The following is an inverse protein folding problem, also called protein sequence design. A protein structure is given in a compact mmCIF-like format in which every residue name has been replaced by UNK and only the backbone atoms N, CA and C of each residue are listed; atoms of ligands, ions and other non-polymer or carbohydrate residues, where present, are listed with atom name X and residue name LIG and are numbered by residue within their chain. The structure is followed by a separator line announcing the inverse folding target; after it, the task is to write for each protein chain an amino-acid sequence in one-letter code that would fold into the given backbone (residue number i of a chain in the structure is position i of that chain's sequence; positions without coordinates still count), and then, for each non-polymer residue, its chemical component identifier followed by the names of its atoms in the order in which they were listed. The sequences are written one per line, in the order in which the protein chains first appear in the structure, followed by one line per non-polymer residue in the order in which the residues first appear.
data_IF_732957742980
#
_entry.id   IF_732957742980
#
_cell.length_a   1.000
_cell.length_b   1.000
_cell.length_c   1.000
_cell.angle_alpha   90.00
_cell.angle_beta   90.00
_cell.angle_gamma   90.00
#
_symmetry.space_group_name_H-M   'P 1'
#
loop_
_entity.id
_entity.type
_entity.pdbx_description
1 polymer ?
#
# COMPACT_ATOMS: atom_id res chain seq x y z
N UNK A 1 -34.99 52.33 -16.59
CA UNK A 1 -34.91 52.86 -14.79
C UNK A 1 -34.55 51.59 -13.93
N UNK A 2 -34.69 52.21 -12.90
CA UNK A 2 -33.95 51.17 -11.74
C UNK A 2 -34.10 50.43 -10.56
N UNK A 3 -33.47 49.49 -9.97
CA UNK A 3 -33.88 49.17 -8.13
C UNK A 3 -32.72 48.18 -8.30
N UNK A 4 -31.72 47.79 -7.80
CA UNK A 4 -30.87 48.91 -6.36
C UNK A 4 -31.22 48.32 -5.01
N UNK A 5 -30.64 47.74 -4.32
CA UNK A 5 -30.09 47.64 -2.76
C UNK A 5 -31.41 47.07 -2.14
N UNK A 6 -31.64 46.41 -1.05
CA UNK A 6 -29.92 46.50 0.08
C UNK A 6 -29.92 45.60 0.87
N UNK A 7 -28.44 45.28 1.57
CA UNK A 7 -27.76 43.98 2.54
C UNK A 7 -28.91 44.11 3.51
N UNK A 8 -28.68 42.74 4.21
CA UNK A 8 -29.35 42.75 5.81
C UNK A 8 -27.71 42.67 7.14
N UNK A 9 -28.12 43.64 7.80
CA UNK A 9 -27.49 43.63 9.01
C UNK A 9 -28.82 42.93 9.70
N UNK A 10 -28.27 42.18 10.87
CA UNK A 10 -28.99 42.25 12.39
C UNK A 10 -27.58 42.10 13.24
N UNK A 11 -27.47 42.93 13.92
CA UNK A 11 -26.92 43.28 15.02
C UNK A 11 -28.17 42.15 16.41
N UNK A 12 -27.74 42.35 17.50
CA UNK A 12 -25.99 42.80 18.14
C UNK A 12 -26.66 41.34 19.53
N UNK A 13 -25.64 41.30 20.62
CA UNK A 13 -25.95 40.89 21.67
C UNK A 13 -25.62 39.15 21.82
N UNK A 14 -24.64 38.77 23.25
CA UNK A 14 -23.84 39.26 24.36
C UNK A 14 -22.87 38.06 24.45
N UNK A 15 -21.60 38.35 24.76
CA UNK A 15 -20.58 39.66 25.67
C UNK A 15 -19.14 39.61 25.30
N UNK A 16 -18.35 40.41 25.71
CA UNK A 16 -16.90 40.46 26.17
C UNK A 16 -16.54 40.16 26.99
N UNK A 17 -15.32 39.29 27.05
CA UNK A 17 -14.31 38.95 28.86
C UNK A 17 -13.10 39.20 27.96
N UNK A 18 -12.62 40.39 28.33
CA UNK A 18 -11.15 41.04 28.37
C UNK A 18 -10.53 41.10 29.51
N UNK A 19 -9.59 40.42 30.17
CA UNK A 19 -8.70 40.71 31.47
C UNK A 19 -6.97 40.50 31.22
N UNK A 20 -6.71 41.22 30.94
CA UNK A 20 -5.74 42.50 31.59
C UNK A 20 -4.61 41.96 32.56
N UNK A 21 -3.94 42.22 31.83
CA UNK A 21 -2.33 42.13 33.13
C UNK A 21 -2.44 43.10 34.09
N UNK A 22 -1.95 42.80 35.53
CA UNK A 22 -1.81 44.22 36.25
C UNK A 22 -0.16 44.65 35.87
N UNK A 23 -0.42 46.26 36.67
CA UNK A 23 0.56 46.43 36.00
C UNK A 23 2.23 47.60 36.95
N UNK A 24 3.15 47.92 35.99
CA UNK A 24 4.26 47.94 36.80
C UNK A 24 3.81 49.08 37.88
N UNK A 25 4.53 49.30 38.98
CA UNK A 25 4.51 50.07 39.69
C UNK A 25 5.98 51.00 39.95
N UNK A 26 6.22 52.36 39.48
CA UNK A 26 7.71 53.13 39.09
C UNK A 26 7.75 53.05 40.47
N UNK A 27 9.09 53.17 41.78
CA UNK A 27 9.47 53.74 42.59
C UNK A 27 11.24 54.50 41.98
N UNK A 28 11.30 55.80 42.02
CA UNK A 28 11.91 56.35 41.91
C UNK A 28 13.52 56.06 43.23
N UNK A 29 14.58 56.03 42.63
CA UNK A 29 15.77 56.09 43.51
C UNK A 29 17.97 56.11 42.79
N UNK A 30 17.96 56.93 42.11
CA UNK A 30 19.37 57.71 42.01
C UNK A 30 20.02 57.90 42.91
N UNK A 31 21.04 57.18 43.82
CA UNK A 31 22.36 57.72 44.55
C UNK A 31 23.34 56.96 44.13
N UNK A 32 24.51 57.22 44.13
CA UNK A 32 26.06 56.37 43.50
C UNK A 32 26.58 56.30 44.69
N UNK A 33 27.35 55.10 43.78
CA UNK A 33 28.65 54.43 44.20
C UNK A 33 28.73 53.68 45.53
N UNK A 34 29.06 52.17 45.09
CA UNK A 34 30.68 51.74 45.74
C UNK A 34 31.07 50.95 44.94
N UNK A 35 32.49 51.02 44.40
CA UNK A 35 33.20 49.60 44.12
C UNK A 35 33.89 48.80 45.04
N UNK A 36 33.93 48.04 45.52
CA UNK A 36 34.70 47.24 46.51
C UNK A 36 34.35 45.01 46.43
N UNK A 37 34.90 44.66 46.01
CA UNK A 37 35.41 43.10 46.47
C UNK A 37 33.83 42.94 46.39
N UNK A 38 33.34 41.56 45.30
CA UNK A 38 32.66 40.16 45.28
C UNK A 38 33.91 40.11 44.45
N UNK A 39 34.69 38.79 44.95
CA UNK A 39 35.57 38.13 44.02
C UNK A 39 34.39 37.10 43.80
N UNK A 40 33.84 37.24 42.26
CA UNK A 40 33.41 36.31 41.29
C UNK A 40 34.33 34.57 41.58
N UNK A 41 33.97 34.10 42.08
CA UNK A 41 34.37 32.39 41.91
C UNK A 41 34.31 32.14 40.66
N UNK A 42 34.89 31.90 39.52
CA UNK A 42 34.62 31.45 38.07
C UNK A 42 33.93 30.05 38.97
N UNK A 43 32.79 29.41 37.88
CA UNK A 43 32.05 28.19 38.12
C UNK A 43 33.66 26.98 37.57
N UNK A 44 33.61 26.40 38.79
CA UNK A 44 34.66 25.52 38.02
C UNK A 44 33.94 24.20 36.86
N UNK A 45 34.43 24.76 36.05
CA UNK A 45 33.86 24.22 34.62
C UNK A 45 34.23 22.64 35.27
N UNK A 46 33.04 21.74 34.71
CA UNK A 46 33.30 19.90 35.54
C UNK A 46 33.73 19.65 34.66
N UNK A 47 34.97 18.67 35.46
CA UNK A 47 36.02 18.23 34.22
C UNK A 47 35.63 16.84 33.60
N UNK A 48 34.81 17.23 32.41
CA UNK A 48 34.57 16.44 31.53
C UNK A 48 35.19 15.53 31.38
N UNK A 49 36.42 15.33 31.44
CA UNK A 49 37.47 13.81 30.78
C UNK A 49 37.43 12.22 32.32
N UNK A 50 36.73 13.24 33.38
CA UNK A 50 36.33 11.90 34.04
C UNK A 50 34.59 11.88 33.38
N UNK A 51 34.20 12.23 32.86
CA UNK A 51 32.52 11.47 32.37
C UNK A 51 32.64 10.68 31.36
N UNK A 52 32.26 9.48 31.76
CA UNK A 52 32.05 8.45 30.75
C UNK A 52 31.72 8.27 29.69
N UNK A 53 30.05 8.98 29.38
CA UNK A 53 29.72 9.51 28.60
C UNK A 53 30.40 10.46 27.44
N UNK A 54 30.83 11.18 28.06
CA UNK A 54 31.94 12.34 27.12
C UNK A 54 33.19 11.14 26.53
N UNK A 55 34.09 10.31 27.09
CA UNK A 55 35.25 9.54 27.11
C UNK A 55 34.59 8.69 25.77
N UNK A 56 33.21 7.91 26.27
CA UNK A 56 32.80 7.26 25.39
C UNK A 56 32.45 7.77 23.84
N UNK A 57 31.93 8.76 23.63
CA UNK A 57 31.76 9.70 22.81
C UNK A 57 32.84 10.23 21.89
N UNK A 58 33.72 10.44 22.80
CA UNK A 58 35.07 10.91 22.47
C UNK A 58 35.96 10.03 21.32
N UNK A 59 35.94 8.24 22.28
CA UNK A 59 36.75 7.53 21.70
C UNK A 59 35.71 7.28 20.12
N UNK A 60 34.50 7.14 20.13
CA UNK A 60 33.98 6.30 18.82
C UNK A 60 33.96 7.50 17.66
N UNK A 61 34.48 9.06 17.89
CA UNK A 61 34.25 9.81 17.28
C UNK A 61 36.00 10.20 16.41
N UNK A 62 36.88 10.13 17.79
CA UNK A 62 38.38 9.67 17.48
C UNK A 62 38.56 8.16 16.24
N UNK A 63 37.67 7.30 16.21
CA UNK A 63 37.63 6.43 15.31
C UNK A 63 36.60 6.21 14.51
N UNK A 64 36.30 7.39 13.72
CA UNK A 64 35.30 7.91 12.44
C UNK A 64 34.25 7.89 12.52
N UNK A 65 33.32 7.50 13.95
CA UNK A 65 31.83 7.76 14.08
C UNK A 65 31.59 8.86 14.34
N UNK A 66 30.07 9.19 13.47
CA UNK A 66 29.13 9.96 13.88
C UNK A 66 28.41 10.10 14.96
N UNK A 67 28.33 10.93 16.16
CA UNK A 67 27.89 11.16 17.83
C UNK A 67 26.63 11.72 17.37
N UNK A 68 25.19 11.52 17.95
CA UNK A 68 24.09 12.24 17.79
C UNK A 68 24.11 12.58 19.51
N UNK A 69 24.07 14.06 19.95
CA UNK A 69 23.96 13.92 21.46
C UNK A 69 22.38 13.72 21.72
N UNK A 70 22.64 13.11 23.17
CA UNK A 70 21.11 13.11 23.40
C UNK A 70 20.78 13.54 24.62
N UNK A 71 19.86 13.37 24.88
CA UNK A 71 18.97 14.49 26.44
C UNK A 71 19.61 13.35 27.40
N UNK A 72 20.02 14.09 28.90
CA UNK A 72 20.37 13.21 29.55
C UNK A 72 19.20 12.52 30.62
N UNK A 73 19.66 11.37 30.54
CA UNK A 73 18.85 10.01 30.98
C UNK A 73 18.12 9.36 30.04
N UNK A 74 18.15 9.69 28.81
CA UNK A 74 17.13 9.82 27.46
C UNK A 74 17.70 8.93 26.66
N UNK A 75 16.68 8.44 25.51
CA UNK A 75 17.38 7.91 24.26
C UNK A 75 17.11 9.48 22.90
N UNK A 76 16.34 10.26 23.52
CA UNK A 76 16.01 10.83 22.61
C UNK A 76 17.11 12.69 22.01
N UNK A 77 17.13 12.72 20.94
CA UNK A 77 18.48 13.40 20.40
C UNK A 77 17.87 15.36 21.46
N UNK A 78 18.93 15.77 21.01
CA UNK A 78 18.56 17.21 21.32
C UNK A 78 18.23 17.94 20.58
N UNK A 79 17.30 18.87 21.20
CA UNK A 79 16.70 19.70 19.50
C UNK A 79 17.29 20.19 18.53
N UNK A 80 17.28 19.68 17.02
CA UNK A 80 18.48 20.23 16.30
C UNK A 80 19.46 18.89 15.61
N UNK A 81 19.15 18.01 16.75
CA UNK A 81 20.02 16.92 16.23
C UNK A 81 19.34 15.29 15.84
N UNK A 82 19.45 14.89 15.14
CA UNK A 82 19.23 13.36 14.23
C UNK A 82 20.02 12.44 14.09
N UNK A 83 20.00 11.27 13.52
CA UNK A 83 20.91 10.29 12.81
C UNK A 83 21.56 11.01 11.79
N UNK A 84 20.44 12.20 10.89
CA UNK A 84 20.91 12.81 9.80
C UNK A 84 21.53 14.07 9.99
N UNK A 85 21.96 14.49 11.08
CA UNK A 85 22.46 15.98 11.92
C UNK A 85 22.89 15.54 13.26
N UNK A 86 24.54 15.41 13.03
CA UNK A 86 25.46 14.77 14.25
C UNK A 86 26.56 15.93 14.25
N UNK A 87 27.17 14.95 15.55
CA UNK A 87 29.01 16.13 15.51
C UNK A 87 29.99 15.11 14.73
N UNK A 88 30.50 15.60 14.01
CA UNK A 88 31.78 15.09 13.44
C UNK A 88 32.76 15.53 13.64
N UNK A 89 33.00 16.60 15.25
CA UNK A 89 34.56 17.23 15.05
C UNK A 89 34.78 17.11 16.95
N UNK A 90 35.98 16.50 17.11
CA UNK A 90 36.23 17.02 18.52
C UNK A 90 36.16 18.10 18.99
N UNK A 91 36.27 19.09 18.49
CA UNK A 91 36.14 20.34 19.46
C UNK A 91 34.80 20.96 19.17
N UNK A 92 33.71 20.65 18.08
CA UNK A 92 32.20 20.66 18.49
C UNK A 92 31.72 20.15 19.84
N UNK A 93 31.99 18.00 19.88
CA UNK A 93 31.85 17.42 21.08
C UNK A 93 32.60 18.09 22.13
N UNK A 94 33.15 18.45 22.21
CA UNK A 94 33.94 18.93 23.69
C UNK A 94 33.48 20.37 24.07
N UNK A 95 32.69 21.50 23.61
CA UNK A 95 31.93 22.10 23.21
C UNK A 95 30.58 21.83 23.87
N UNK A 96 29.99 21.01 23.28
CA UNK A 96 28.76 20.56 23.56
C UNK A 96 28.68 19.89 24.98
N UNK A 97 29.40 19.11 25.44
CA UNK A 97 29.40 18.07 26.56
C UNK A 97 30.14 19.22 28.01
N UNK A 98 30.86 20.43 27.07
CA UNK A 98 31.12 21.27 28.19
C UNK A 98 30.19 22.60 28.74
N UNK A 99 28.55 22.54 27.92
CA UNK A 99 27.37 23.04 28.05
C UNK A 99 26.33 22.06 28.42
N UNK A 100 26.23 20.93 28.13
CA UNK A 100 25.51 19.83 28.78
C UNK A 100 26.35 19.00 29.37
N UNK A 101 27.00 18.61 30.91
CA UNK A 101 27.67 17.41 31.08
C UNK A 101 27.16 16.06 31.04
N UNK A 102 26.04 16.26 31.65
CA UNK A 102 25.15 15.37 31.76
C UNK A 102 23.93 14.93 30.82
N UNK A 103 24.73 15.36 29.37
CA UNK A 103 24.31 14.47 28.09
C UNK A 103 24.53 12.63 27.91
N UNK A 104 23.35 12.68 27.38
CA UNK A 104 23.99 10.97 26.66
C UNK A 104 24.48 11.25 25.49
N UNK A 105 24.85 9.60 25.31
CA UNK A 105 25.05 10.31 23.26
C UNK A 105 24.28 9.13 22.50
N UNK A 106 24.87 8.88 21.39
CA UNK A 106 24.17 8.11 20.59
C UNK A 106 25.31 8.12 19.38
N UNK A 107 25.50 6.56 18.97
CA UNK A 107 26.69 6.33 18.10
C UNK A 107 25.87 5.98 16.81
N UNK A 108 26.07 6.84 15.63
CA UNK A 108 25.00 6.55 14.29
C UNK A 108 25.19 5.64 13.61
N UNK A 109 24.34 4.59 13.12
CA UNK A 109 24.56 3.70 12.44
C UNK A 109 24.42 3.36 11.01
N UNK A 110 25.21 2.38 10.27
CA UNK A 110 25.24 2.82 8.76
C UNK A 110 26.83 3.19 8.05
N UNK A 111 26.43 3.58 7.28
CA UNK A 111 27.40 4.53 6.45
C UNK A 111 28.11 5.93 6.78
N UNK A 112 27.33 6.40 7.63
CA UNK A 112 27.47 7.51 8.82
C UNK A 112 28.48 7.14 9.35
N UNK A 113 29.18 5.96 9.64
CA UNK A 113 30.19 5.59 10.97
C UNK A 113 31.24 4.32 10.46
N UNK A 114 30.61 3.75 9.65
CA UNK A 114 31.03 2.51 9.02
C UNK A 114 30.46 1.34 9.84
N UNK A 115 29.38 1.59 10.72
CA UNK A 115 29.05 0.73 12.05
C UNK A 115 27.61 0.13 11.98
N UNK A 116 27.56 -1.30 12.20
CA UNK A 116 26.25 -1.83 12.16
C UNK A 116 25.69 -2.82 14.04
N UNK A 117 24.77 -2.32 14.53
CA UNK A 117 24.44 -2.61 15.73
C UNK A 117 23.63 -4.24 15.53
N UNK A 118 23.68 -5.22 16.04
CA UNK A 118 22.86 -6.06 16.31
C UNK A 118 21.74 -6.05 18.00
N UNK A 119 21.14 -5.77 18.05
CA UNK A 119 20.38 -5.13 19.09
C UNK A 119 19.24 -6.04 19.91
N UNK A 120 20.12 -7.01 20.75
CA UNK A 120 19.75 -8.53 21.32
C UNK A 120 18.58 -8.13 22.42
N UNK A 121 17.33 -8.00 22.60
CA UNK A 121 16.70 -7.74 23.62
C UNK A 121 15.90 -8.79 24.80
N UNK A 122 16.00 -8.64 26.01
CA UNK A 122 15.55 -9.56 26.87
C UNK A 122 15.42 -10.84 26.56
N UNK A 123 14.70 -12.11 27.18
CA UNK A 123 15.35 -13.17 27.42
C UNK A 123 15.29 -13.86 26.01
N UNK A 124 13.66 -14.08 24.80
CA UNK A 124 13.97 -14.27 23.85
C UNK A 124 15.35 -14.01 22.43
N UNK A 125 15.29 -12.51 22.66
CA UNK A 125 16.44 -12.10 21.40
C UNK A 125 17.54 -13.16 22.05
N UNK A 126 18.27 -13.25 23.43
CA UNK A 126 19.35 -13.87 23.39
C UNK A 126 19.40 -15.49 23.52
N UNK A 127 18.44 -16.01 23.60
CA UNK A 127 17.61 -17.60 22.83
C UNK A 127 17.53 -17.59 21.28
N UNK A 128 17.16 -16.31 20.93
CA UNK A 128 17.20 -16.35 19.44
C UNK A 128 19.20 -15.87 19.03
N UNK A 129 19.56 -15.35 19.78
CA UNK A 129 21.55 -15.16 19.57
C UNK A 129 22.17 -16.12 19.86
N UNK A 130 21.57 -17.49 20.27
CA UNK A 130 22.45 -18.70 20.76
C UNK A 130 21.77 -19.67 19.64
N UNK A 131 20.44 -19.97 18.70
CA UNK A 131 20.28 -20.41 17.58
C UNK A 131 21.00 -19.86 16.44
N UNK A 132 21.34 -18.49 16.61
CA UNK A 132 22.08 -17.72 15.34
C UNK A 132 23.26 -18.00 15.48
N UNK A 133 24.04 -17.96 16.72
CA UNK A 133 25.27 -18.46 17.11
C UNK A 133 25.29 -19.75 16.41
N UNK A 134 24.55 -21.05 16.72
CA UNK A 134 24.96 -22.19 16.51
C UNK A 134 24.97 -22.82 15.04
N UNK A 135 24.13 -21.71 14.49
CA UNK A 135 24.05 -21.40 12.81
C UNK A 135 25.50 -20.95 12.04
N UNK A 136 25.83 -20.16 12.32
CA UNK A 136 27.12 -19.65 12.18
C UNK A 136 28.22 -19.81 12.95
N UNK A 137 29.17 -20.57 11.69
CA UNK A 137 30.55 -20.85 12.85
C UNK A 137 31.54 -19.58 12.64
N UNK A 138 30.77 -18.59 12.04
CA UNK A 138 31.85 -17.44 12.19
C UNK A 138 31.35 -16.15 12.92
N UNK A 139 30.87 -16.09 14.12
CA UNK A 139 30.24 -15.36 14.98
C UNK A 139 31.82 -15.02 16.15
N UNK A 140 32.68 -14.41 15.54
CA UNK A 140 33.50 -13.94 16.36
C UNK A 140 33.33 -12.98 17.98
N UNK A 141 33.95 -12.85 18.48
CA UNK A 141 34.27 -11.94 19.70
C UNK A 141 33.84 -10.72 19.15
N UNK A 142 33.44 -9.55 19.53
CA UNK A 142 33.37 -8.39 18.73
C UNK A 142 33.07 -7.30 20.13
N UNK A 143 32.90 -5.98 19.85
CA UNK A 143 32.25 -5.01 21.04
C UNK A 143 31.18 -5.64 21.55
N UNK A 144 31.20 -5.40 22.46
CA UNK A 144 29.44 -5.43 23.44
C UNK A 144 29.71 -5.05 24.54
N UNK A 145 28.03 -4.04 24.07
CA UNK A 145 27.75 -3.05 25.30
C UNK A 145 26.46 -3.34 25.69
N UNK A 146 26.86 -3.99 26.83
CA UNK A 146 25.35 -3.79 28.14
C UNK A 146 24.34 -2.74 28.20
N UNK A 147 22.89 -2.90 27.92
CA UNK A 147 21.43 -2.60 27.76
C UNK A 147 21.25 -2.64 29.34
N UNK A 148 19.83 -1.87 29.57
CA UNK A 148 19.06 -2.31 30.26
C UNK A 148 18.25 -3.16 30.41
N UNK A 149 18.06 -3.78 29.49
CA UNK A 149 17.15 -5.44 29.21
C UNK A 149 18.03 -6.20 28.40
N UNK A 150 19.24 -6.24 27.86
CA UNK A 150 19.75 -6.58 26.59
C UNK A 150 21.08 -6.57 26.17
N UNK A 151 21.29 -6.42 25.19
CA UNK A 151 23.21 -6.50 24.39
C UNK A 151 23.21 -6.18 23.27
N UNK A 152 24.08 -5.03 22.62
CA UNK A 152 24.60 -4.02 21.55
C UNK A 152 25.79 -5.19 20.96
N UNK A 153 25.92 -5.73 20.08
CA UNK A 153 26.74 -6.31 19.44
C UNK A 153 26.78 -5.51 18.14
N UNK A 154 28.03 -4.73 17.75
CA UNK A 154 28.63 -4.40 17.21
C UNK A 154 29.53 -4.54 15.80
N UNK A 155 29.62 -4.16 14.27
CA UNK A 155 29.59 -5.23 13.80
C UNK A 155 30.30 -4.23 12.72
N UNK A 156 31.34 -3.80 11.91
CA UNK A 156 31.74 -3.41 10.84
C UNK A 156 30.64 -3.15 9.57
N UNK A 157 30.40 -2.34 9.36
CA UNK A 157 29.17 -2.41 7.80
C UNK A 157 28.94 -0.88 7.23
N UNK A 158 28.35 -1.01 6.09
CA UNK A 158 27.86 -0.07 4.74
C UNK A 158 26.70 0.20 4.92
N UNK A 159 26.16 1.05 3.89
CA UNK A 159 25.06 1.40 3.86
C UNK A 159 24.02 0.02 3.58
N UNK A 160 24.44 -0.84 3.14
CA UNK A 160 23.64 -2.17 3.04
C UNK A 160 22.31 -2.82 3.64
N UNK A 161 22.94 -2.38 5.54
CA UNK A 161 22.02 -2.56 6.43
C UNK A 161 21.51 -1.71 6.80
N UNK A 162 19.68 -1.20 6.41
CA UNK A 162 19.34 -0.63 7.27
C UNK A 162 18.72 -1.07 8.59
N UNK A 163 17.86 -0.25 9.40
CA UNK A 163 17.30 -0.67 10.57
C UNK A 163 15.98 -1.58 10.17
N UNK A 164 15.92 -2.72 11.27
CA UNK A 164 15.12 -3.57 10.85
C UNK A 164 15.17 -4.19 12.20
N UNK A 165 13.58 -4.46 12.28
CA UNK A 165 13.13 -5.40 13.62
C UNK A 165 12.53 -6.79 13.40
N UNK A 166 13.28 -7.70 14.43
CA UNK A 166 13.06 -9.16 14.36
C UNK A 166 13.29 -10.06 13.42
N UNK A 167 14.21 -9.39 12.20
CA UNK A 167 14.44 -10.29 10.77
C UNK A 167 15.28 -11.36 10.53
N UNK A 168 16.04 -11.55 11.76
CA UNK A 168 17.09 -12.47 11.96
C UNK A 168 16.59 -13.65 13.17
N UNK A 169 15.27 -13.48 14.22
CA UNK A 169 14.83 -14.11 15.28
C UNK A 169 14.12 -13.12 16.39
N UNK A 170 13.22 -13.20 16.83
CA UNK A 170 12.51 -12.79 18.17
C UNK A 170 13.39 -12.25 18.90
N UNK A 171 13.37 -10.84 18.96
CA UNK A 171 14.04 -10.07 20.16
C UNK A 171 16.03 -9.56 19.12
N UNK A 172 15.87 -9.83 17.88
CA UNK A 172 16.91 -9.46 17.28
C UNK A 172 16.94 -8.28 16.38
N UNK A 173 17.33 -7.23 16.75
CA UNK A 173 17.05 -5.92 15.67
C UNK A 173 18.24 -5.62 15.10
N UNK A 174 18.20 -5.02 13.98
CA UNK A 174 19.47 -4.46 13.41
C UNK A 174 19.31 -3.03 13.29
N UNK A 175 20.37 -2.27 13.77
CA UNK A 175 20.64 -1.01 13.99
C UNK A 175 21.74 -0.93 12.53
N UNK A 176 21.25 -0.36 11.80
CA UNK A 176 21.85 -0.13 10.54
C UNK A 176 21.32 1.75 10.10
N UNK A 177 22.08 1.98 8.41
CA UNK A 177 21.78 2.92 8.13
C UNK A 177 20.76 4.30 8.40
N UNK A 178 20.25 5.44 8.85
CA UNK A 178 19.80 6.07 9.32
C UNK A 178 19.35 5.83 10.66
N UNK A 179 19.77 4.81 11.61
CA UNK A 179 19.60 4.27 12.72
C UNK A 179 21.06 5.09 13.48
N UNK A 180 20.82 4.87 14.90
CA UNK A 180 21.93 5.22 16.28
C UNK A 180 21.86 4.24 17.31
N UNK A 181 22.49 4.08 18.08
CA UNK A 181 22.86 3.05 19.23
C UNK A 181 22.99 4.41 20.37
N UNK A 182 22.13 3.82 21.32
CA UNK A 182 22.92 5.12 22.66
C UNK A 182 24.36 4.41 22.88
N UNK A 183 25.32 5.17 23.28
CA UNK A 183 26.42 4.36 23.55
C UNK A 183 26.91 4.00 25.08
N UNK A 184 28.00 3.38 25.18
CA UNK A 184 28.64 3.28 26.82
C UNK A 184 29.05 4.80 27.32
N UNK A 185 28.86 4.40 28.67
CA UNK A 185 28.94 5.43 29.32
C UNK A 185 27.47 6.39 29.71
N UNK A 186 26.57 6.24 28.90
CA UNK A 186 25.26 6.92 28.96
C UNK A 186 24.57 6.21 29.83
N UNK A 187 23.34 7.09 30.79
CA UNK A 187 22.59 6.11 31.96
C UNK A 187 21.40 6.25 30.83
N UNK A 188 20.85 5.52 31.29
CA UNK A 188 19.50 5.09 30.81
C UNK A 188 18.27 5.41 31.93
N UNK A 189 16.89 6.03 31.50
CA UNK A 189 16.10 6.21 32.76
C UNK A 189 16.18 5.85 33.77
N UNK A 190 16.24 4.39 33.96
CA UNK A 190 16.22 3.75 34.91
C UNK A 190 17.16 3.75 35.86
N UNK A 191 18.01 4.62 35.41
CA UNK A 191 19.47 5.07 36.07
C UNK A 191 20.75 3.81 35.91
N UNK A 192 20.34 2.80 34.89
CA UNK A 192 21.20 2.04 34.92
C UNK A 192 22.27 2.30 33.60
N UNK A 193 23.58 2.04 33.60
CA UNK A 193 24.79 2.79 33.18
C UNK A 193 24.78 1.73 31.66
N UNK A 194 24.81 1.92 30.33
CA UNK A 194 25.90 1.69 29.13
C UNK A 194 26.88 1.58 29.64
N UNK A 195 27.09 0.17 29.79
CA UNK A 195 28.53 -0.47 29.79
C UNK A 195 29.52 -1.20 28.87
N UNK A 196 30.62 -1.11 29.03
CA UNK A 196 30.93 -2.61 27.82
C UNK A 196 30.86 -4.13 29.13
N UNK A 197 30.56 -4.94 28.52
CA UNK A 197 30.96 -6.32 28.69
C UNK A 197 31.98 -6.71 28.91
N UNK A 198 32.60 -7.31 30.16
CA UNK A 198 33.89 -7.97 30.44
C UNK A 198 34.45 -8.51 29.47
N UNK A 199 35.67 -8.12 28.66
CA UNK A 199 36.57 -9.07 28.00
C UNK A 199 35.59 -8.74 26.25
N UNK A 200 35.35 -7.54 26.37
CA UNK A 200 34.47 -6.94 24.69
C UNK A 200 34.94 -5.83 24.68
N UNK A 201 35.25 -4.74 25.37
CA UNK A 201 35.69 -3.47 25.19
C UNK A 201 36.46 -2.72 23.85
N UNK A 202 36.39 -1.75 22.81
CA UNK A 202 37.09 -1.80 22.08
C UNK A 202 38.74 -1.61 22.08
N UNK A 203 39.09 -1.84 23.50
CA UNK A 203 40.67 -1.79 23.92
C UNK A 203 40.95 -3.26 23.96
N UNK A 204 40.29 -4.08 23.98
CA UNK A 204 40.34 -5.64 24.44
C UNK A 204 40.09 -6.65 22.79
N UNK A 205 38.84 -5.90 22.32
CA UNK A 205 38.40 -6.33 20.97
C UNK A 205 38.33 -5.99 19.54
N UNK A 206 38.68 -6.22 18.77
CA UNK A 206 38.23 -5.32 17.57
C UNK A 206 36.57 -5.59 16.79
N UNK A 207 36.07 -4.33 16.65
CA UNK A 207 34.95 -4.41 16.22
C UNK A 207 34.87 -5.40 14.80
N UNK A 208 34.36 -6.52 15.09
CA UNK A 208 34.09 -8.10 13.86
C UNK A 208 33.47 -7.69 12.50
N UNK A 209 33.96 -8.07 11.35
CA UNK A 209 33.57 -8.33 10.44
C UNK A 209 31.67 -8.54 10.18
N UNK A 210 30.77 -7.98 9.23
CA UNK A 210 29.22 -8.69 9.26
C UNK A 210 29.20 -9.44 8.00
N UNK A 211 29.96 -9.89 7.64
CA UNK A 211 29.81 -10.68 6.07
C UNK A 211 28.92 -11.86 6.65
N UNK A 212 29.32 -12.68 8.07
CA UNK A 212 27.99 -13.77 7.99
C UNK A 212 26.97 -13.51 8.91
N UNK A 213 26.31 -12.15 8.59
CA UNK A 213 25.31 -11.58 9.01
C UNK A 213 24.20 -11.20 7.18
N UNK A 214 25.37 -10.98 6.43
CA UNK A 214 25.26 -10.73 4.92
C UNK A 214 24.46 -12.25 4.39
N UNK A 215 25.51 -12.98 4.45
CA UNK A 215 25.15 -14.62 4.32
C UNK A 215 24.13 -14.94 5.10
N UNK A 216 23.74 -14.88 6.30
CA UNK A 216 22.82 -15.36 6.98
C UNK A 216 21.22 -14.64 6.81
N UNK A 217 21.48 -13.44 6.27
CA UNK A 217 20.23 -12.63 5.40
C UNK A 217 19.86 -13.46 4.53
N UNK A 218 20.70 -13.64 3.07
CA UNK A 218 20.78 -14.37 1.98
C UNK A 218 20.12 -15.76 2.17
N UNK A 219 21.00 -16.36 3.04
CA UNK A 219 19.99 -17.96 3.43
C UNK A 219 18.62 -17.96 4.03
N UNK A 220 18.50 -17.44 4.89
CA UNK A 220 17.48 -17.15 5.70
C UNK A 220 16.11 -16.67 4.25
N UNK A 221 16.39 -15.50 3.21
CA UNK A 221 15.77 -15.64 2.35
C UNK A 221 15.81 -16.34 0.82
N UNK A 222 17.12 -17.17 0.80
CA UNK A 222 16.77 -18.61 -0.39
C UNK A 222 15.50 -19.27 0.16
N UNK A 223 15.44 -19.94 1.18
CA UNK A 223 14.67 -20.27 2.14
C UNK A 223 13.56 -20.07 2.02
N UNK A 224 13.38 -18.87 1.70
CA UNK A 224 11.77 -18.56 1.76
C UNK A 224 11.41 -17.78 0.21
N UNK A 225 13.20 -18.14 -0.59
CA UNK A 225 12.51 -17.99 -2.34
C UNK A 225 12.49 -19.48 -2.89
N UNK A 226 13.06 -20.23 -2.21
CA UNK A 226 12.81 -21.84 -2.78
C UNK A 226 11.10 -22.63 -2.16
N UNK A 227 10.60 -21.48 -1.42
CA UNK A 227 9.31 -21.91 -1.76
C UNK A 227 8.82 -20.95 -2.21
N UNK A 228 8.87 -20.52 -3.35
CA UNK A 228 8.06 -19.77 -4.45
C UNK A 228 8.38 -20.37 -5.55
N UNK A 229 7.34 -20.59 -6.79
CA UNK A 229 8.02 -21.02 -7.83
C UNK A 229 8.86 -19.98 -8.89
N UNK A 230 10.11 -20.24 -9.32
CA UNK A 230 10.43 -19.31 -9.69
C UNK A 230 10.19 -19.97 -11.44
N UNK A 231 10.15 -19.14 -12.18
CA UNK A 231 10.83 -19.15 -13.37
C UNK A 231 11.82 -19.63 -14.36
N UNK A 232 12.02 -20.79 -14.75
CA UNK A 232 13.39 -21.23 -14.71
C UNK A 232 14.32 -20.92 -16.21
N UNK A 233 13.41 -19.94 -16.56
CA UNK A 233 14.12 -19.67 -18.12
C UNK A 233 13.74 -18.28 -18.62
N UNK A 234 14.36 -16.95 -18.32
CA UNK A 234 13.91 -15.75 -18.75
C UNK A 234 14.95 -15.93 -19.98
N UNK A 235 14.51 -15.55 -20.90
CA UNK A 235 14.81 -14.79 -22.44
C UNK A 235 14.70 -13.17 -22.24
N UNK A 236 15.55 -12.86 -23.33
CA UNK A 236 16.24 -11.51 -23.25
C UNK A 236 15.23 -10.54 -24.17
N UNK A 237 14.75 -9.70 -23.04
CA UNK A 237 13.47 -9.33 -22.60
C UNK A 237 12.61 -9.06 -21.66
N UNK A 238 12.62 -10.41 -21.42
CA UNK A 238 11.51 -10.64 -20.14
C UNK A 238 12.29 -10.42 -18.96
N UNK A 239 12.92 -10.04 -18.38
CA UNK A 239 13.62 -9.11 -17.49
C UNK A 239 13.38 -9.08 -16.29
N UNK A 240 12.65 -7.64 -16.66
CA UNK A 240 11.77 -6.75 -15.73
C UNK A 240 10.46 -7.33 -15.43
N UNK A 241 9.66 -7.91 -16.15
CA UNK A 241 9.04 -9.21 -15.84
C UNK A 241 9.24 -9.99 -14.87
N UNK A 242 10.00 -10.53 -15.03
CA UNK A 242 10.41 -11.94 -13.93
C UNK A 242 10.85 -11.14 -12.39
N UNK A 243 11.82 -9.73 -12.91
CA UNK A 243 11.72 -9.48 -11.97
C UNK A 243 10.83 -8.97 -11.05
N UNK A 244 9.83 -8.28 -11.24
CA UNK A 244 8.76 -7.73 -10.69
C UNK A 244 7.85 -8.83 -10.46
N UNK A 245 8.01 -9.86 -11.15
CA UNK A 245 7.06 -10.99 -10.26
C UNK A 245 7.41 -11.73 -9.22
N UNK A 246 8.91 -11.88 -9.53
CA UNK A 246 9.53 -12.68 -7.92
C UNK A 246 9.48 -11.05 -6.59
N UNK A 247 9.47 -10.08 -6.66
CA UNK A 247 9.87 -8.70 -6.28
C UNK A 247 8.07 -8.89 -5.42
N UNK A 248 7.09 -8.95 -6.24
CA UNK A 248 5.64 -8.89 -5.87
C UNK A 248 4.95 -9.98 -4.72
N UNK A 249 5.84 -11.57 -5.29
CA UNK A 249 5.81 -12.72 -4.22
C UNK A 249 6.90 -12.17 -3.04
N UNK A 250 7.70 -11.72 -2.77
CA UNK A 250 8.60 -11.22 -1.72
C UNK A 250 7.73 -9.95 -0.80
N UNK A 251 7.61 -8.89 -1.43
CA UNK A 251 6.36 -7.81 -1.17
C UNK A 251 4.80 -8.74 -0.33
N UNK A 252 4.03 -9.37 -0.94
CA UNK A 252 3.04 -10.21 0.06
C UNK A 252 3.11 -10.90 0.83
N UNK A 253 4.72 -11.94 0.55
CA UNK A 253 5.07 -11.93 2.37
C UNK A 253 5.74 -10.90 3.47
N UNK A 254 5.42 -9.89 2.80
CA UNK A 254 5.94 -9.24 3.62
C UNK A 254 7.52 -8.29 3.81
N UNK A 255 8.47 -9.03 2.67
CA UNK A 255 9.24 -8.47 2.71
C UNK A 255 9.40 -7.19 1.59
N UNK A 256 9.79 -6.03 2.79
CA UNK A 256 9.70 -4.82 1.91
C UNK A 256 11.04 -3.59 2.06
N UNK A 257 11.28 -3.16 1.94
CA UNK A 257 12.32 -1.80 2.09
C UNK A 257 13.58 -2.37 1.40
N UNK A 258 14.55 -2.43 2.16
CA UNK A 258 16.05 -2.49 1.74
C UNK A 258 16.45 -4.22 1.64
N UNK A 259 15.32 -4.58 2.35
CA UNK A 259 15.45 -6.45 2.38
C UNK A 259 14.92 -6.93 0.58
N UNK A 260 13.99 -6.34 -0.06
CA UNK A 260 13.00 -6.13 -0.98
C UNK A 260 14.55 -5.69 -1.72
N UNK A 261 15.16 -4.48 -1.93
CA UNK A 261 16.09 -4.43 -2.70
C UNK A 261 17.62 -5.33 -3.02
N UNK A 262 18.17 -5.75 -1.83
CA UNK A 262 19.03 -6.75 -1.80
C UNK A 262 18.40 -8.11 -2.62
N UNK A 263 17.45 -8.52 -2.60
CA UNK A 263 16.97 -9.14 -3.14
C UNK A 263 16.86 -9.37 -4.32
N UNK A 264 16.19 -8.19 -5.21
CA UNK A 264 16.32 -7.55 -5.94
C UNK A 264 17.30 -7.78 -6.95
N UNK A 265 18.13 -7.20 -6.07
CA UNK A 265 20.00 -7.53 -6.98
C UNK A 265 20.01 -8.78 -6.91
N UNK A 266 20.27 -9.67 -6.00
CA UNK A 266 20.78 -10.85 -6.19
C UNK A 266 20.10 -11.80 -7.18
N UNK A 267 18.66 -11.43 -7.66
CA UNK A 267 17.71 -12.33 -8.39
C UNK A 267 18.21 -11.68 -9.70
N UNK A 268 18.59 -10.70 -10.05
CA UNK A 268 18.87 -10.02 -11.19
C UNK A 268 19.86 -10.61 -11.59
N UNK A 269 20.90 -10.72 -10.70
CA UNK A 269 22.71 -11.08 -11.00
C UNK A 269 22.48 -12.83 -10.99
N UNK A 270 21.06 -13.52 -11.11
CA UNK A 270 21.17 -14.41 -11.82
C UNK A 270 20.37 -14.93 -13.48
N UNK A 271 20.14 -13.90 -13.92
CA UNK A 271 19.90 -13.63 -15.07
C UNK A 271 21.49 -13.42 -16.12
N UNK A 272 21.36 -14.26 -17.63
CA UNK A 272 22.30 -14.37 -18.31
C UNK A 272 23.49 -12.88 -18.62
N UNK A 273 22.70 -12.05 -18.32
CA UNK A 273 23.05 -10.62 -18.57
C UNK A 273 21.83 -9.68 -17.69
N UNK A 274 22.62 -9.41 -16.51
CA UNK A 274 21.68 -8.80 -15.73
C UNK A 274 21.31 -7.06 -16.36
N UNK A 275 20.48 -6.93 -15.71
CA UNK A 275 19.79 -5.16 -15.66
C UNK A 275 20.59 -4.23 -15.03
N UNK A 276 20.90 -3.26 -15.50
CA UNK A 276 21.44 -2.20 -14.45
C UNK A 276 20.91 -1.81 -13.07
N UNK A 277 21.97 -1.40 -12.32
CA UNK A 277 21.55 -1.32 -10.66
C UNK A 277 20.28 -0.17 -10.72
N UNK A 278 20.19 0.76 -11.48
CA UNK A 278 19.54 1.98 -11.55
C UNK A 278 18.25 1.60 -12.32
N UNK A 279 18.26 0.79 -13.08
CA UNK A 279 16.69 -0.36 -13.47
C UNK A 279 16.02 -0.82 -12.22
N UNK A 280 17.07 -2.07 -11.52
CA UNK A 280 16.89 -3.04 -10.38
C UNK A 280 16.36 -1.77 -9.29
N UNK A 281 16.76 -1.22 -8.85
CA UNK A 281 15.92 0.53 -8.14
C UNK A 281 15.27 0.99 -8.33
N UNK A 282 14.85 1.25 -10.01
CA UNK A 282 13.23 1.83 -10.03
C UNK A 282 12.36 0.76 -10.47
N UNK A 283 12.51 -0.78 -10.65
CA UNK A 283 11.64 -1.84 -10.69
C UNK A 283 11.09 -2.33 -9.15
N UNK A 284 12.17 -2.09 -8.10
CA UNK A 284 12.10 -2.52 -6.97
C UNK A 284 11.35 -1.28 -6.15
N UNK A 285 11.36 -0.07 -6.43
CA UNK A 285 10.49 1.10 -5.87
C UNK A 285 9.33 0.59 -6.76
N UNK A 286 8.99 0.45 -8.03
CA UNK A 286 7.43 0.28 -8.49
C UNK A 286 6.89 -0.62 -8.03
N UNK A 287 7.86 -2.09 -7.44
CA UNK A 287 7.28 -3.34 -6.69
C UNK A 287 6.40 -2.51 -5.52
N UNK A 288 7.37 -1.74 -4.96
CA UNK A 288 6.54 -1.32 -3.60
C UNK A 288 5.57 0.16 -3.66
N UNK A 289 5.51 0.38 -4.83
CA UNK A 289 3.93 1.11 -5.14
C UNK A 289 2.55 0.30 -5.28
N UNK A 290 3.31 -1.26 -5.38
CA UNK A 290 2.16 -2.35 -4.98
C UNK A 290 2.25 -2.84 -3.68
N UNK A 291 3.03 -1.85 -2.70
CA UNK A 291 3.33 -2.81 -1.13
C UNK A 291 1.99 -2.49 -0.53
N UNK A 292 1.28 -3.70 0.26
CA UNK A 292 -0.32 -3.17 0.81
C UNK A 292 -0.44 -2.48 1.48
N UNK A 293 -0.71 -1.30 1.41
CA UNK A 293 -1.82 -0.32 2.32
C UNK A 293 -3.12 -1.06 2.53
N UNK A 294 -3.18 -1.69 3.94
CA UNK A 294 -4.82 -1.86 4.64
C UNK A 294 -5.34 -2.60 4.00
N UNK A 295 -4.96 -4.10 4.12
CA UNK A 295 -5.99 -5.06 3.94
C UNK A 295 -6.91 -5.48 4.88
N UNK A 296 -7.89 -4.32 4.96
CA UNK A 296 -9.48 -4.30 4.99
C UNK A 296 -9.91 -3.89 3.65
N UNK A 297 -9.28 -3.35 2.80
CA UNK A 297 -10.28 -3.33 1.22
C UNK A 297 -9.07 -3.14 0.27
N UNK A 298 -8.93 -3.81 -0.58
CA UNK A 298 -7.93 -3.57 -1.89
C UNK A 298 -8.91 -2.30 -2.49
N UNK A 299 -8.02 -1.47 -2.74
CA UNK A 299 -8.81 0.08 -3.32
C UNK A 299 -9.34 -0.39 -4.49
N UNK A 300 -8.58 -1.60 -5.48
CA UNK A 300 -9.52 -1.75 -6.52
C UNK A 300 -10.50 -2.97 -6.77
N UNK A 301 -10.73 -3.65 -5.72
CA UNK A 301 -11.80 -4.43 -5.36
C UNK A 301 -13.00 -3.72 -4.79
N UNK A 302 -12.44 -2.61 -4.17
CA UNK A 302 -13.64 -1.58 -3.41
C UNK A 302 -14.18 -0.73 -4.31
N UNK A 303 -13.36 -0.56 -5.16
CA UNK A 303 -13.84 0.48 -6.58
C UNK A 303 -14.96 -0.54 -7.37
N UNK A 304 -14.54 -1.60 -7.58
CA UNK A 304 -14.87 -2.54 -8.65
C UNK A 304 -16.12 -2.88 -8.18
N UNK A 305 -16.20 -3.32 -7.03
CA UNK A 305 -17.66 -3.49 -6.16
C UNK A 305 -19.09 -2.21 -6.30
N UNK A 306 -18.51 -0.62 -6.01
CA UNK A 306 -18.92 0.46 -5.86
C UNK A 306 -19.35 0.67 -7.84
N UNK A 307 -18.37 0.09 -8.75
CA UNK A 307 -19.00 0.40 -9.70
C UNK A 307 -20.29 -0.51 -10.35
N UNK A 308 -19.81 -2.09 -9.59
CA UNK A 308 -20.89 -2.84 -9.61
C UNK A 308 -22.60 -2.70 -9.15
N UNK A 309 -22.31 -1.62 -7.83
CA UNK A 309 -23.09 -1.57 -7.05
C UNK A 309 -24.03 -0.64 -7.80
N UNK A 310 -23.16 0.77 -8.20
CA UNK A 310 -23.68 2.02 -8.83
C UNK A 310 -24.72 2.13 -10.07
N UNK A 311 -23.66 0.88 -10.77
CA UNK A 311 -24.38 0.87 -12.47
C UNK A 311 -24.86 -0.48 -12.83
N UNK A 312 -24.94 -1.50 -12.54
CA UNK A 312 -25.01 -2.83 -12.34
C UNK A 312 -25.49 -3.69 -11.64
N UNK A 313 -26.52 -3.12 -10.78
CA UNK A 313 -27.51 -4.21 -9.77
C UNK A 313 -26.61 -5.02 -9.06
N UNK A 314 -25.47 -4.50 -8.35
CA UNK A 314 -24.61 -5.37 -7.65
C UNK A 314 -23.88 -6.36 -8.55
N UNK A 315 -23.73 -6.62 -10.37
CA UNK A 315 -23.06 -7.72 -10.98
C UNK A 315 -23.97 -8.69 -11.21
N UNK A 316 -24.89 -8.26 -11.42
CA UNK A 316 -25.95 -9.21 -11.58
C UNK A 316 -26.67 -8.66 -13.31
N UNK A 317 -26.46 -6.94 -13.34
CA UNK A 317 -26.26 -6.29 -14.91
C UNK A 317 -25.12 -6.43 -15.50
N UNK A 318 -24.22 -7.20 -15.21
CA UNK A 318 -23.21 -7.09 -16.03
C UNK A 318 -22.19 -8.61 -16.20
N UNK A 319 -21.99 -9.12 -17.61
CA UNK A 319 -21.45 -10.66 -17.69
C UNK A 319 -19.90 -10.12 -18.78
N UNK A 320 -19.27 -11.20 -18.36
CA UNK A 320 -17.93 -11.21 -20.12
C UNK A 320 -18.38 -12.66 -20.33
N UNK A 321 -17.76 -12.48 -21.61
CA UNK A 321 -17.75 -14.39 -21.87
C UNK A 321 -16.84 -14.07 -22.88
N UNK A 322 -15.71 -15.53 -22.88
CA UNK A 322 -15.23 -16.27 -24.12
C UNK A 322 -14.63 -15.16 -25.19
N UNK A 323 -16.05 -14.50 -26.10
CA UNK A 323 -14.98 -13.54 -26.79
C UNK A 323 -14.66 -12.24 -25.92
N UNK A 324 -14.48 -12.33 -24.75
CA UNK A 324 -13.74 -11.22 -24.11
C UNK A 324 -14.31 -9.96 -23.88
N UNK A 325 -15.67 -9.92 -24.34
CA UNK A 325 -16.69 -8.85 -24.63
C UNK A 325 -17.43 -8.65 -23.43
N UNK A 326 -17.17 -7.34 -22.92
CA UNK A 326 -18.95 -7.22 -21.46
C UNK A 326 -19.88 -6.96 -21.91
N UNK A 327 -21.15 -7.70 -21.61
CA UNK A 327 -22.09 -7.58 -21.97
C UNK A 327 -22.69 -6.51 -20.78
N UNK A 328 -23.96 -5.79 -20.63
CA UNK A 328 -24.62 -5.03 -19.61
C UNK A 328 -26.08 -5.40 -20.00
N UNK A 329 -27.07 -5.00 -19.17
CA UNK A 329 -28.39 -5.15 -18.98
C UNK A 329 -29.19 -4.10 -19.19
N UNK A 330 -29.81 -3.73 -19.82
CA UNK A 330 -30.34 -2.18 -19.93
C UNK A 330 -31.85 -1.73 -19.71
N UNK A 331 -31.90 -2.62 -18.57
CA UNK A 331 -33.45 -3.06 -18.10
C UNK A 331 -34.29 -3.74 -19.21
N UNK A 332 -33.81 -3.94 -20.36
CA UNK A 332 -34.38 -4.19 -20.88
C UNK A 332 -34.08 -6.28 -21.88
N UNK A 333 -32.70 -5.68 -22.16
CA UNK A 333 -32.10 -6.64 -23.04
C UNK A 333 -30.38 -6.45 -22.77
N UNK A 334 -29.86 -7.30 -22.97
CA UNK A 334 -28.39 -7.75 -22.89
C UNK A 334 -27.59 -6.98 -24.32
N UNK A 335 -26.44 -5.80 -23.71
CA UNK A 335 -25.94 -5.05 -25.42
C UNK A 335 -24.47 -5.10 -24.93
N UNK A 336 -23.51 -4.84 -25.38
CA UNK A 336 -22.04 -4.67 -26.00
C UNK A 336 -21.94 -3.80 -24.92
N UNK A 337 -21.09 -3.49 -23.52
CA UNK A 337 -20.53 -2.67 -22.72
C UNK A 337 -19.33 -2.26 -23.09
N UNK A 338 -18.78 -1.27 -23.58
CA UNK A 338 -17.51 -1.31 -23.85
C UNK A 338 -16.30 -0.81 -22.88
N UNK A 339 -15.26 -1.30 -23.10
CA UNK A 339 -14.53 -1.23 -21.86
C UNK A 339 -14.03 0.39 -21.48
N UNK A 340 -14.43 1.54 -22.51
CA UNK A 340 -14.09 3.12 -21.84
C UNK A 340 -15.07 3.69 -21.55
N UNK A 341 -16.47 3.02 -21.74
CA UNK A 341 -17.11 3.03 -20.57
C UNK A 341 -17.22 2.68 -19.42
N UNK A 342 -16.85 1.68 -18.99
CA UNK A 342 -16.51 0.93 -17.80
C UNK A 342 -15.18 2.06 -17.14
N UNK A 343 -14.60 2.47 -17.54
CA UNK A 343 -13.49 3.25 -16.83
C UNK A 343 -13.95 4.91 -17.08
N UNK A 344 -14.89 4.92 -17.62
CA UNK A 344 -15.56 6.75 -17.58
C UNK A 344 -16.60 6.52 -16.05
N UNK A 345 -17.56 5.30 -16.14
CA UNK A 345 -18.21 5.19 -14.75
C UNK A 345 -17.26 4.78 -13.57
N UNK A 346 -15.79 4.18 -13.60
CA UNK A 346 -15.52 4.21 -12.61
C UNK A 346 -14.41 5.58 -12.32
N UNK A 347 -14.04 5.97 -13.16
CA UNK A 347 -13.66 7.05 -13.29
C UNK A 347 -14.97 8.56 -12.25
N UNK A 348 -15.83 8.30 -12.69
CA UNK A 348 -16.98 8.82 -11.94
C UNK A 348 -16.95 8.56 -10.12
N UNK A 349 -17.42 7.06 -9.91
CA UNK A 349 -17.15 6.47 -8.76
C UNK A 349 -15.53 6.85 -7.93
N UNK A 350 -14.30 7.32 -8.31
CA UNK A 350 -13.54 7.25 -7.50
C UNK A 350 -13.55 8.84 -7.69
N UNK A 351 -14.04 9.60 -8.38
CA UNK A 351 -14.45 11.16 -8.27
C UNK A 351 -15.35 11.81 -7.35
N UNK A 352 -16.42 10.63 -6.54
CA UNK A 352 -17.41 11.04 -5.60
C UNK A 352 -17.06 9.94 -4.64
N UNK A 353 -15.65 9.49 -4.35
CA UNK A 353 -14.96 9.22 -3.17
C UNK A 353 -14.36 10.50 -2.59
N UNK A 354 -14.08 10.91 -1.33
CA UNK A 354 -13.28 11.85 -0.88
C UNK A 354 -12.04 11.04 -0.42
N UNK A 355 -12.15 9.86 -0.18
CA UNK A 355 -10.66 9.20 0.17
C UNK A 355 -9.78 8.56 -1.32
N UNK A 356 -8.99 9.37 -1.56
CA UNK A 356 -8.39 9.01 -2.79
C UNK A 356 -7.32 7.83 -2.10
N UNK A 357 -7.21 6.74 -3.27
CA UNK A 357 -5.87 6.42 -2.99
C UNK A 357 -4.28 6.92 -3.03
N UNK A 358 -3.50 6.43 -2.70
CA UNK A 358 -1.86 7.10 -2.80
C UNK A 358 -1.42 6.90 -4.10
N UNK A 359 -2.17 6.09 -4.95
CA UNK A 359 -1.71 5.60 -6.65
C UNK A 359 -2.60 6.17 -7.35
N UNK A 360 -2.08 6.23 -8.84
CA UNK A 360 -2.23 7.19 -9.91
C UNK A 360 -3.74 6.45 -10.31
N UNK A 361 -4.49 7.48 -10.53
CA UNK A 361 -5.91 7.07 -10.98
C UNK A 361 -6.07 6.80 -11.99
N UNK A 362 -5.22 6.41 -13.21
CA UNK A 362 -5.17 5.43 -14.70
C UNK A 362 -4.94 4.26 -13.91
N UNK A 363 -4.03 3.89 -12.90
CA UNK A 363 -3.85 2.41 -12.72
C UNK A 363 -4.84 2.16 -11.59
N UNK A 364 -5.67 2.54 -10.96
CA UNK A 364 -6.58 2.56 -10.30
C UNK A 364 -8.18 1.99 -11.11
N UNK A 365 -8.29 2.88 -12.59
CA UNK A 365 -9.01 2.47 -13.04
C UNK A 365 -8.55 1.36 -14.07
N UNK A 366 -7.61 0.83 -14.79
CA UNK A 366 -7.16 -0.18 -14.70
C UNK A 366 -7.16 -1.31 -14.21
N UNK A 367 -6.79 -1.25 -12.77
CA UNK A 367 -6.80 -2.74 -11.96
C UNK A 367 -8.66 -2.63 -11.85
N UNK A 368 -9.25 -1.86 -11.38
CA UNK A 368 -10.77 -2.13 -11.75
C UNK A 368 -11.59 -2.75 -12.53
N UNK A 369 -10.90 -2.56 -13.88
CA UNK A 369 -11.34 -3.04 -15.35
C UNK A 369 -10.97 -4.59 -15.53
N UNK A 370 -9.88 -4.62 -14.66
CA UNK A 370 -8.72 -6.09 -15.05
C UNK A 370 -9.95 -7.16 -13.79
N UNK A 371 -10.35 -6.35 -12.39
CA UNK A 371 -10.57 -7.15 -11.52
C UNK A 371 -12.35 -7.26 -11.85
N UNK A 372 -13.31 -6.25 -12.42
CA UNK A 372 -14.45 -6.67 -13.27
C UNK A 372 -14.70 -7.62 -14.46
N UNK A 373 -13.30 -8.22 -15.35
CA UNK A 373 -12.89 -9.19 -16.26
C UNK A 373 -13.09 -10.69 -15.34
N UNK A 374 -12.41 -10.51 -14.36
CA UNK A 374 -13.12 -11.57 -13.07
C UNK A 374 -14.05 -11.68 -12.38
N UNK A 375 -14.44 -10.73 -12.06
CA UNK A 375 -15.52 -10.89 -10.81
C UNK A 375 -16.67 -11.26 -12.18
N UNK A 376 -17.25 -10.72 -13.07
CA UNK A 376 -18.07 -11.36 -13.97
C UNK A 376 -18.19 -11.85 -15.39
N UNK A 377 -17.22 -12.66 -15.15
CA UNK A 377 -17.06 -13.62 -15.92
C UNK A 377 -17.85 -14.74 -16.28
N UNK A 378 -18.45 -15.39 -17.45
CA UNK A 378 -19.32 -16.50 -16.98
C UNK A 378 -19.19 -17.39 -17.84
N UNK A 379 -19.14 -18.81 -17.26
CA UNK A 379 -19.40 -20.00 -18.50
C UNK A 379 -20.05 -19.96 -19.92
N UNK A 380 -19.84 -20.84 -20.53
CA UNK A 380 -20.92 -21.11 -21.53
C UNK A 380 -21.37 -20.38 -22.51
N UNK A 381 -22.59 -19.83 -22.60
CA UNK A 381 -23.62 -19.45 -24.22
C UNK A 381 -24.54 -18.91 -23.41
N UNK A 382 -24.85 -17.92 -22.78
CA UNK A 382 -25.84 -17.82 -21.45
C UNK A 382 -26.73 -16.95 -22.66
N UNK A 383 -26.29 -16.05 -23.30
CA UNK A 383 -26.77 -15.42 -24.78
C UNK A 383 -27.07 -16.00 -26.03
N UNK A 384 -26.63 -16.93 -25.88
CA UNK A 384 -27.54 -18.22 -27.05
C UNK A 384 -26.69 -17.39 -28.43
N UNK A 385 -25.45 -17.76 -28.26
CA UNK A 385 -24.91 -17.67 -29.94
C UNK A 385 -25.13 -18.94 -30.92
N UNK A 386 -24.87 -19.92 -30.11
CA UNK A 386 -24.61 -21.19 -30.82
C UNK A 386 -25.63 -21.70 -30.48
N UNK A 387 -26.31 -22.12 -29.14
CA UNK A 387 -27.63 -22.62 -28.88
C UNK A 387 -28.88 -22.12 -30.05
N UNK A 388 -29.93 -22.38 -29.70
CA UNK A 388 -31.00 -21.43 -30.91
C UNK A 388 -31.73 -20.57 -29.96
N UNK A 389 -32.22 -19.76 -30.81
CA UNK A 389 -33.16 -18.64 -29.69
C UNK A 389 -33.27 -19.02 -28.69
N UNK A 390 -33.93 -18.50 -28.03
CA UNK A 390 -35.41 -18.13 -26.84
C UNK A 390 -36.26 -18.05 -27.32
N UNK A 391 -37.37 -19.03 -27.37
CA UNK A 391 -38.51 -19.15 -28.12
C UNK A 391 -39.73 -18.17 -27.06
N UNK A 392 -38.94 -16.87 -27.11
CA UNK A 392 -39.35 -15.63 -26.25
C UNK A 392 -39.20 -14.35 -27.09
N UNK A 393 -40.33 -13.81 -27.22
CA UNK A 393 -39.90 -11.72 -27.66
C UNK A 393 -40.42 -10.97 -26.36
N UNK A 394 -39.26 -10.15 -26.54
CA UNK A 394 -38.88 -8.99 -26.28
C UNK A 394 -39.39 -7.80 -26.21
N UNK A 395 -40.58 -7.53 -25.77
CA UNK A 395 -41.66 -6.77 -26.29
C UNK A 395 -41.54 -5.50 -25.32
N UNK A 396 -41.88 -4.16 -25.59
CA UNK A 396 -42.25 -2.90 -25.05
C UNK A 396 -42.95 -3.03 -23.22
N UNK A 397 -43.98 -4.26 -23.81
CA UNK A 397 -45.02 -4.28 -21.90
C UNK A 397 -44.55 -5.76 -21.73
N UNK A 398 -43.24 -6.09 -21.77
CA UNK A 398 -42.53 -6.97 -21.11
C UNK A 398 -41.77 -8.92 -21.99
N UNK A 399 -42.12 -9.43 -21.88
CA UNK A 399 -41.29 -10.81 -21.95
C UNK A 399 -42.35 -12.03 -22.92
N UNK A 400 -42.87 -12.34 -23.24
CA UNK A 400 -43.68 -13.28 -24.44
C UNK A 400 -43.38 -14.25 -24.59
N UNK A 401 -43.24 -15.46 -23.90
CA UNK A 401 -42.93 -16.82 -24.00
C UNK A 401 -43.74 -17.52 -24.75
N UNK A 402 -43.06 -18.36 -25.48
CA UNK A 402 -43.73 -19.46 -26.43
C UNK A 402 -43.46 -20.67 -25.73
N UNK A 403 -44.85 -21.51 -25.26
CA UNK A 403 -44.65 -23.14 -25.17
C UNK A 403 -44.86 -24.18 -26.61
N UNK A 404 -44.29 -24.86 -26.60
CA UNK A 404 -44.00 -26.11 -27.45
C UNK A 404 -45.51 -26.56 -27.91
N UNK A 405 -46.28 -26.08 -26.94
CA UNK A 405 -48.20 -26.48 -27.34
C UNK A 405 -49.19 -24.95 -27.95
N UNK A 406 -47.99 -24.28 -28.49
CA UNK A 406 -48.63 -22.52 -28.42
C UNK A 406 -49.16 -21.93 -27.72
N UNK A 407 -49.22 -22.21 -26.22
CA UNK A 407 -49.82 -21.54 -25.15
C UNK A 407 -48.43 -20.43 -25.36
N UNK A 408 -49.11 -19.52 -24.81
CA UNK A 408 -47.98 -17.58 -24.82
C UNK A 408 -48.49 -17.15 -22.99
N UNK A 409 -47.23 -17.05 -22.78
CA UNK A 409 -47.24 -16.14 -21.50
C UNK A 409 -46.38 -14.56 -21.27
N UNK A 410 -46.70 -13.65 -21.11
CA UNK A 410 -46.62 -12.35 -20.80
C UNK A 410 -45.64 -12.45 -19.36
N UNK A 411 -44.56 -12.28 -19.11
CA UNK A 411 -43.85 -11.56 -18.50
C UNK A 411 -42.91 -10.16 -18.42
N UNK A 412 -42.96 -10.39 -16.80
CA UNK A 412 -41.84 -8.79 -16.83
C UNK A 412 -40.42 -9.13 -17.36
N UNK A 413 -39.76 -8.21 -17.87
CA UNK A 413 -38.55 -7.94 -18.51
C UNK A 413 -37.84 -8.52 -16.84
N UNK A 414 -36.47 -9.92 -17.53
CA UNK A 414 -35.85 -10.27 -16.95
C UNK A 414 -34.65 -10.41 -17.35
N UNK A 415 -33.29 -9.57 -16.36
CA UNK A 415 -31.91 -9.75 -16.91
C UNK A 415 -31.38 -11.38 -17.16
N UNK A 416 -32.82 -12.56 -16.21
CA UNK A 416 -31.68 -13.65 -16.40
C UNK A 416 -32.61 -14.60 -17.46
N UNK A 417 -33.38 -14.04 -18.63
CA UNK A 417 -34.08 -14.06 -19.12
C UNK A 417 -32.82 -14.30 -20.70
N UNK A 418 -31.57 -13.48 -20.27
CA UNK A 418 -30.78 -13.64 -21.18
C UNK A 418 -30.85 -12.65 -22.70
N UNK A 419 -31.87 -12.30 -22.95
CA UNK A 419 -32.28 -11.53 -23.82
C UNK A 419 -32.03 -10.45 -24.98
N UNK A 420 -31.18 -10.86 -26.25
CA UNK A 420 -30.51 -9.48 -26.91
C UNK A 420 -31.00 -8.56 -27.38
N UNK A 421 -32.55 -9.02 -27.82
CA UNK A 421 -33.52 -8.36 -28.87
C UNK A 421 -34.61 -7.70 -28.00
N UNK A 422 -34.92 -6.96 -28.43
CA UNK A 422 -36.20 -5.86 -28.08
C UNK A 422 -36.44 -5.42 -29.34
N UNK A 423 -38.08 -5.23 -29.28
CA UNK A 423 -39.03 -5.30 -30.31
C UNK A 423 -40.05 -3.95 -29.46
N UNK A 424 -39.64 -2.70 -30.12
CA UNK A 424 -40.91 -1.51 -29.69
C UNK A 424 -42.17 -1.58 -29.81
N UNK A 425 -42.49 -2.73 -29.70
CA UNK A 425 -44.52 -3.08 -29.49
C UNK A 425 -44.68 -3.63 -28.62
N UNK A 426 -45.84 -3.42 -28.56
CA UNK A 426 -47.32 -4.24 -26.97
C UNK A 426 -47.66 -5.26 -27.60
N UNK A 427 -47.34 -6.44 -26.62
CA UNK A 427 -48.40 -8.04 -26.92
C UNK A 427 -49.64 -6.79 -26.33
N UNK A 428 -50.49 -7.53 -27.25
CA UNK A 428 -51.79 -7.50 -26.77
C UNK A 428 -52.84 -9.02 -27.29
N UNK A 429 -53.10 -9.90 -26.46
CA UNK A 429 -53.70 -11.16 -26.45
C UNK A 429 -55.37 -10.82 -27.64
N UNK A 430 -55.59 -9.63 -27.63
CA UNK A 430 -56.65 -9.42 -27.83
C UNK A 430 -56.70 -8.64 -29.43
N UNK A 431 -55.63 -8.20 -29.88
CA UNK A 431 -54.94 -7.36 -31.46
C UNK A 431 -55.36 -8.75 -32.34
N UNK A 432 -56.75 -7.88 -33.34
CA UNK A 432 -56.81 -8.26 -34.30
C UNK A 432 -56.04 -8.04 -35.79
N UNK A 433 -55.90 -8.93 -36.40
CA UNK A 433 -55.05 -8.56 -37.78
C UNK A 433 -55.86 -8.31 -38.87
N UNK A 434 -57.22 -7.80 -39.37
CA UNK A 434 -57.55 -7.76 -40.15
C UNK A 434 -57.58 -7.84 -41.74
N UNK A 435 -56.00 -7.55 -42.01
CA UNK A 435 -55.47 -7.80 -43.13
C UNK A 435 -54.68 -8.98 -42.97
N UNK A 436 -54.08 -9.30 -42.65
CA UNK A 436 -53.32 -11.01 -42.07
C UNK A 436 -54.56 -11.88 -42.38
N UNK A 437 -55.75 -11.57 -41.73
CA UNK A 437 -57.02 -12.69 -41.88
C UNK A 437 -57.18 -12.98 -42.95
N UNK A 438 -57.75 -11.75 -43.80
CA UNK A 438 -58.13 -11.45 -45.18
C UNK A 438 -56.90 -11.59 -46.24
N UNK A 439 -55.70 -11.75 -46.13
CA UNK A 439 -54.20 -12.49 -46.98
C UNK A 439 -54.51 -13.28 -46.82
N UNK A 440 -54.31 -14.36 -46.00
CA UNK A 440 -54.91 -15.88 -45.85
C UNK A 440 -55.69 -16.53 -46.11
N UNK A 441 -57.32 -15.78 -45.58
CA UNK A 441 -58.15 -16.08 -46.78
C UNK A 441 -57.84 -16.29 -48.55
N UNK A 442 -57.14 -15.03 -48.65
CA UNK A 442 -57.46 -15.08 -50.16
C UNK A 442 -55.98 -15.25 -50.64
N UNK A 443 -54.73 -16.00 -50.30
CA UNK A 443 -53.68 -16.82 -50.16
C UNK A 443 -54.13 -18.33 -50.00
N UNK A 444 -54.73 -18.86 -49.30
CA UNK A 444 -55.15 -20.02 -49.16
C UNK A 444 -57.33 -20.35 -49.13
N UNK A 445 -57.71 -19.85 -50.01
CA UNK A 445 -58.92 -20.57 -50.09
C UNK A 445 -59.68 -21.66 -49.55
N UNK A 446 -61.16 -21.99 -49.42
CA UNK A 446 -60.98 -22.74 -48.11
C UNK A 446 -61.12 -24.54 -49.03
N UNK A 447 -60.89 -24.41 -50.52
CA UNK A 447 -60.58 -25.65 -50.92
C UNK A 447 -59.87 -26.22 -50.39
N UNK A 448 -58.49 -25.45 -50.31
CA UNK A 448 -56.44 -25.38 -49.74
C UNK A 448 -56.77 -25.68 -47.93
N UNK A 449 -58.25 -25.85 -47.42
CA UNK A 449 -58.10 -25.58 -45.70
C UNK A 449 -57.33 -26.65 -45.36
N UNK A 450 -57.18 -27.95 -45.67
CA UNK A 450 -56.13 -28.89 -45.30
C UNK A 450 -54.92 -28.65 -45.41
N UNK A 451 -54.24 -28.06 -45.80
CA UNK A 451 -53.18 -26.89 -45.82
C UNK A 451 -52.96 -26.41 -45.02
N UNK A 452 -53.94 -25.83 -44.82
CA UNK A 452 -53.82 -24.66 -43.06
C UNK A 452 -53.47 -25.21 -42.23
N UNK A 453 -53.69 -26.57 -41.15
CA UNK A 453 -53.06 -27.02 -40.44
C UNK A 453 -51.58 -27.67 -40.53
N UNK A 454 -50.82 -27.98 -41.43
CA UNK A 454 -50.18 -28.27 -42.23
C UNK A 454 -49.24 -27.53 -42.29
N UNK A 455 -49.27 -26.31 -42.74
CA UNK A 455 -48.47 -24.44 -42.71
C UNK A 455 -48.13 -24.23 -41.01
N UNK A 456 -49.57 -24.21 -40.71
CA UNK A 456 -49.06 -24.22 -38.87
C UNK A 456 -48.34 -25.38 -38.37
N UNK A 457 -48.78 -26.22 -38.45
CA UNK A 457 -47.75 -27.49 -37.68
C UNK A 457 -46.42 -27.75 -38.01
N UNK A 458 -45.95 -27.37 -39.84
CA UNK A 458 -44.86 -27.67 -39.94
C UNK A 458 -43.72 -27.23 -40.40
N UNK A 459 -43.90 -25.51 -39.82
CA UNK A 459 -42.73 -24.36 -40.16
C UNK A 459 -42.46 -23.75 -38.86
N UNK A 460 -44.07 -22.98 -38.38
CA UNK A 460 -43.58 -21.77 -37.45
C UNK A 460 -45.01 -21.77 -36.69
N UNK A 461 -45.06 -21.78 -35.27
CA UNK A 461 -46.12 -22.03 -34.44
C UNK A 461 -46.46 -20.23 -34.74
N UNK A 462 -47.73 -20.62 -35.41
CA UNK A 462 -48.43 -19.18 -35.01
C UNK A 462 -48.06 -17.63 -35.55
N UNK A 463 -48.87 -16.83 -36.53
CA UNK A 463 -48.16 -15.76 -37.18
C UNK A 463 -48.00 -14.58 -35.68
N UNK A 464 -47.00 -14.45 -35.84
CA UNK A 464 -46.50 -12.82 -35.56
C UNK A 464 -47.02 -11.82 -36.11
N UNK A 465 -48.25 -11.13 -35.74
CA UNK A 465 -48.53 -9.64 -36.16
C UNK A 465 -47.49 -8.68 -35.71
N UNK A 466 -46.40 -8.03 -36.84
CA UNK A 466 -46.01 -6.85 -35.76
C UNK A 466 -46.44 -5.28 -36.52
N UNK A 467 -46.78 -4.52 -35.81
CA UNK A 467 -46.94 -3.62 -36.49
C UNK A 467 -45.95 -2.49 -37.59
N UNK A 468 -46.53 -2.80 -38.55
CA UNK A 468 -45.77 -1.87 -39.71
C UNK A 468 -45.92 -0.58 -39.34
N UNK A 469 -45.55 0.56 -38.18
CA UNK A 469 -45.88 1.66 -38.72
C UNK A 469 -45.65 2.67 -39.80
N UNK A 470 -46.46 2.88 -40.67
CA UNK A 470 -45.82 3.66 -41.99
C UNK A 470 -45.50 5.31 -42.08
N UNK A 471 -44.98 5.66 -42.65
CA UNK A 471 -44.29 7.10 -42.34
C UNK A 471 -44.33 8.13 -43.64
#
# INVERSE_FOLDING_TARGET
MPAAYPPQQTHSFYAELRLRSPPHARVTGRTPMDKKNARTSTPKIPNITQNEAYRGAEYWLSNGAAIVPLEPRSKKPFNGYSSRKYIKKKKELKKFFRKYPDANYGIVTGSASGIIVLDVDGKEGRDSLKALKKANEGFSSTVIVETGRGRHYYFKGDDWFRNSAGKLGAGLDVRGDGGYVVGPGSVHESGVRYKYRAGSSPDEVSVANSSWLRERVASLVQLKADSVSTPTLVKEGGRNNALIAYLGGLVRKGIVGDELLALARIFNGSFPSPLDDDEVVKTVKSALTYSPVDRDADPGEAYADAVLQTYFGGGKHLMRLDDGLFWAYDAKKWTIENVDSLKQKTLKVIQQNPQRPGMATTTVINQVVDILKAKVMRDGDPLRFTDPPAAALNLRNGELWLASDGATKLGAHNAESYLRHFLDIEYDSNAACPLFDRAMEEIFPAEHAEIIPYMVSANFPAPFAVECSDA
#
